data_IF_244309714601
#
_entry.id   IF_244309714601
#
_cell.length_a   1.000
_cell.length_b   1.000
_cell.length_c   1.000
_cell.angle_alpha   90.00
_cell.angle_beta   90.00
_cell.angle_gamma   90.00
#
_symmetry.space_group_name_H-M   'P 1'
#
loop_
_entity.id
_entity.type
_entity.pdbx_description
1 polymer ?
#
# COMPACT_ATOMS: atom_id res chain seq x y z
N UNK A 1 -37.97 -31.33 -25.18
CA UNK A 1 -37.34 -30.21 -26.26
C UNK A 1 -37.31 -29.20 -25.72
N UNK A 2 -37.25 -28.90 -24.43
CA UNK A 2 -37.66 -27.25 -24.23
C UNK A 2 -36.80 -27.05 -22.90
N UNK A 3 -35.81 -27.95 -22.36
CA UNK A 3 -35.13 -27.58 -20.81
C UNK A 3 -34.12 -27.47 -21.40
N UNK A 4 -33.45 -27.69 -22.41
CA UNK A 4 -32.14 -27.01 -22.88
C UNK A 4 -32.02 -25.62 -23.37
N UNK A 5 -33.26 -25.19 -23.49
CA UNK A 5 -33.54 -23.64 -23.60
C UNK A 5 -33.67 -22.66 -22.90
N UNK A 6 -34.29 -23.43 -21.96
CA UNK A 6 -35.03 -22.75 -20.52
C UNK A 6 -33.09 -22.65 -19.56
N UNK A 7 -32.51 -23.66 -19.93
CA UNK A 7 -31.14 -23.71 -19.18
C UNK A 7 -30.00 -22.59 -20.18
N UNK A 8 -30.26 -22.47 -21.23
CA UNK A 8 -29.39 -21.50 -22.23
C UNK A 8 -29.96 -20.45 -21.73
N UNK A 9 -31.19 -20.16 -21.51
CA UNK A 9 -31.56 -18.78 -21.07
C UNK A 9 -31.33 -18.17 -19.43
N UNK A 10 -31.26 -19.42 -18.73
CA UNK A 10 -30.62 -18.72 -17.45
C UNK A 10 -29.35 -18.52 -17.45
N UNK A 11 -28.63 -19.07 -18.06
CA UNK A 11 -27.06 -18.98 -18.37
C UNK A 11 -26.96 -17.27 -18.88
N UNK A 12 -27.61 -17.55 -19.85
CA UNK A 12 -27.56 -16.07 -20.40
C UNK A 12 -27.65 -15.10 -19.76
N UNK A 13 -28.86 -15.39 -18.64
CA UNK A 13 -29.52 -13.63 -17.31
C UNK A 13 -28.05 -13.50 -16.63
N UNK A 14 -27.44 -15.14 -16.24
CA UNK A 14 -26.57 -15.23 -15.48
C UNK A 14 -24.94 -14.71 -15.99
N UNK A 15 -24.98 -14.61 -17.06
CA UNK A 15 -23.63 -13.89 -17.86
C UNK A 15 -23.75 -12.25 -17.76
N UNK A 16 -25.00 -11.90 -18.04
CA UNK A 16 -25.55 -10.95 -18.45
C UNK A 16 -25.74 -10.02 -16.92
N UNK A 17 -26.26 -10.76 -15.20
CA UNK A 17 -26.15 -9.99 -14.46
C UNK A 17 -24.77 -10.25 -14.00
N UNK A 18 -24.10 -10.72 -13.87
CA UNK A 18 -22.30 -11.29 -13.48
C UNK A 18 -21.55 -9.51 -14.29
N UNK A 19 -21.91 -9.45 -15.85
CA UNK A 19 -21.30 -8.95 -16.57
C UNK A 19 -21.83 -7.27 -16.02
N UNK A 20 -23.12 -6.75 -15.94
CA UNK A 20 -23.41 -5.51 -15.47
C UNK A 20 -22.73 -5.21 -13.83
N UNK A 21 -23.04 -6.43 -12.66
CA UNK A 21 -22.41 -5.97 -11.94
C UNK A 21 -20.85 -5.55 -12.07
N UNK A 22 -20.16 -6.45 -12.93
CA UNK A 22 -18.63 -6.40 -12.89
C UNK A 22 -18.37 -4.69 -13.40
N UNK A 23 -19.13 -4.90 -14.81
CA UNK A 23 -18.59 -3.20 -15.13
C UNK A 23 -18.96 -2.03 -14.19
N UNK A 24 -20.06 -2.28 -13.42
CA UNK A 24 -20.58 -1.52 -12.40
C UNK A 24 -19.27 -1.59 -11.14
N UNK A 25 -18.55 -2.44 -10.85
CA UNK A 25 -17.67 -2.55 -9.84
C UNK A 25 -16.57 -1.73 -10.23
N UNK A 26 -15.89 -2.02 -11.49
CA UNK A 26 -14.49 -1.86 -12.54
C UNK A 26 -15.27 0.04 -12.93
N UNK A 27 -16.45 0.45 -12.83
CA UNK A 27 -16.71 1.99 -13.10
C UNK A 27 -16.24 2.25 -11.91
N UNK A 28 -16.89 2.23 -10.75
CA UNK A 28 -16.66 2.61 -9.33
C UNK A 28 -15.28 2.61 -9.14
N UNK A 29 -14.54 1.29 -9.12
CA UNK A 29 -12.75 1.35 -9.17
C UNK A 29 -12.09 2.85 -9.98
N UNK A 30 -12.84 2.63 -10.96
CA UNK A 30 -12.44 3.78 -11.39
C UNK A 30 -12.45 5.19 -11.29
N UNK A 31 -13.82 5.00 -10.77
CA UNK A 31 -13.89 6.49 -10.08
C UNK A 31 -13.14 6.63 -9.29
N UNK A 32 -12.96 5.72 -8.05
CA UNK A 32 -12.40 6.02 -6.91
C UNK A 32 -10.57 5.48 -7.24
N UNK A 33 -10.18 5.46 -8.14
CA UNK A 33 -9.05 5.44 -9.09
C UNK A 33 -8.85 7.38 -9.44
N UNK A 34 -9.51 7.43 -9.87
CA UNK A 34 -9.83 9.16 -10.39
C UNK A 34 -9.63 9.68 -9.56
N UNK A 35 -10.54 9.77 -8.56
CA UNK A 35 -10.59 10.44 -6.97
C UNK A 35 -8.94 10.68 -6.37
N UNK A 36 -8.63 9.21 -6.57
CA UNK A 36 -7.21 8.88 -5.96
C UNK A 36 -6.05 10.27 -6.35
N UNK A 37 -6.05 10.24 -7.94
CA UNK A 37 -4.89 11.02 -8.75
C UNK A 37 -5.60 12.25 -8.63
N UNK A 38 -6.51 12.38 -8.30
CA UNK A 38 -6.65 13.64 -8.25
C UNK A 38 -6.58 14.45 -6.38
N UNK A 39 -7.13 13.38 -5.96
CA UNK A 39 -6.08 13.89 -4.95
C UNK A 39 -4.78 14.25 -4.28
N UNK A 40 -3.97 13.28 -5.08
CA UNK A 40 -2.59 13.44 -5.61
C UNK A 40 -1.50 14.23 -6.02
N UNK A 41 -3.05 15.46 -7.04
CA UNK A 41 -2.38 16.69 -8.02
C UNK A 41 -2.80 17.65 -7.86
N UNK A 42 -3.92 17.58 -7.03
CA UNK A 42 -4.61 18.54 -5.86
C UNK A 42 -4.39 19.13 -5.13
N UNK A 43 -4.23 18.43 -4.23
CA UNK A 43 -3.63 18.20 -2.38
C UNK A 43 -2.00 18.20 -2.85
N UNK A 44 -1.37 18.99 -2.85
CA UNK A 44 0.36 18.81 -2.72
C UNK A 44 0.06 18.00 -1.76
N UNK A 45 1.13 16.72 -1.62
CA UNK A 45 1.57 15.72 -0.87
C UNK A 45 2.41 16.70 0.77
N UNK A 46 1.73 17.19 1.63
CA UNK A 46 2.41 17.89 2.80
C UNK A 46 3.25 16.63 2.92
N UNK A 47 4.28 16.53 2.64
CA UNK A 47 5.09 15.18 3.16
C UNK A 47 4.95 14.38 4.21
N UNK A 48 4.08 13.29 4.53
CA UNK A 48 4.39 12.52 5.08
C UNK A 48 5.75 12.57 5.93
N UNK A 49 5.81 12.96 6.81
CA UNK A 49 7.35 12.91 7.34
C UNK A 49 8.15 11.61 6.65
N UNK A 50 8.76 12.01 5.99
CA UNK A 50 9.76 10.82 5.19
C UNK A 50 10.38 10.08 5.92
N UNK A 51 9.99 9.06 6.90
CA UNK A 51 10.88 7.84 7.53
C UNK A 51 12.24 7.79 6.64
N UNK A 52 13.07 8.47 7.27
CA UNK A 52 13.95 8.94 6.20
C UNK A 52 14.71 7.39 5.56
N UNK A 53 13.88 7.54 4.27
CA UNK A 53 14.65 6.74 3.43
C UNK A 53 16.05 5.98 3.69
N UNK A 54 16.22 4.81 4.55
CA UNK A 54 17.65 4.89 4.87
C UNK A 54 18.63 4.85 3.29
N UNK A 55 19.47 5.96 3.72
CA UNK A 55 20.75 6.45 2.72
C UNK A 55 21.69 5.16 3.34
N UNK A 56 22.28 4.98 2.71
CA UNK A 56 23.70 3.61 2.87
C UNK A 56 24.30 4.48 4.57
N UNK A 57 23.32 4.47 5.69
CA UNK A 57 24.12 4.71 7.08
C UNK A 57 24.74 4.18 7.25
N UNK A 58 25.31 2.94 6.91
CA UNK A 58 26.25 1.95 7.26
C UNK A 58 27.53 1.93 8.39
N UNK A 59 28.37 3.38 7.85
CA UNK A 59 29.41 3.65 8.40
C UNK A 59 28.91 4.26 9.36
N UNK A 60 28.23 5.99 9.29
CA UNK A 60 28.11 6.78 10.12
C UNK A 60 27.16 6.30 11.33
N UNK A 61 26.25 5.43 11.44
CA UNK A 61 25.58 5.22 12.25
C UNK A 61 26.44 4.28 13.28
N UNK A 62 27.28 3.02 12.37
CA UNK A 62 28.28 2.35 13.02
C UNK A 62 28.84 2.73 14.16
N UNK A 63 29.66 3.83 13.26
CA UNK A 63 30.46 4.76 13.95
C UNK A 63 29.98 5.72 15.43
N UNK A 64 28.92 5.75 15.69
CA UNK A 64 28.23 6.46 16.69
C UNK A 64 28.05 5.44 17.37
N UNK A 65 27.42 4.35 17.45
CA UNK A 65 26.99 3.16 17.98
C UNK A 65 28.05 2.77 18.42
N UNK A 66 29.41 2.03 18.29
CA UNK A 66 30.41 2.08 18.70
C UNK A 66 30.94 2.88 19.83
N UNK A 67 30.42 4.56 19.40
CA UNK A 67 31.18 5.34 20.31
C UNK A 67 30.51 5.42 21.86
N UNK A 68 28.99 5.51 21.50
CA UNK A 68 28.21 5.36 22.62
C UNK A 68 28.42 4.04 23.30
N UNK A 69 28.96 2.76 23.16
CA UNK A 69 29.08 1.40 23.72
C UNK A 69 30.50 1.77 24.53
N UNK A 70 31.49 2.39 23.65
CA UNK A 70 32.55 2.62 24.56
C UNK A 70 32.20 3.92 25.71
N UNK A 71 31.58 4.74 25.07
CA UNK A 71 31.27 5.77 26.76
C UNK A 71 30.57 4.82 27.66
N UNK A 72 29.81 4.06 27.46
CA UNK A 72 28.63 3.16 28.48
C UNK A 72 29.82 2.14 29.33
N UNK A 73 30.61 1.45 28.50
CA UNK A 73 31.58 0.56 29.32
C UNK A 73 32.47 1.50 30.13
N UNK A 74 32.80 2.94 29.81
CA UNK A 74 34.10 3.30 30.40
C UNK A 74 33.59 3.89 31.26
N UNK A 75 32.22 4.32 31.70
CA UNK A 75 31.47 4.89 32.79
C UNK A 75 30.71 3.72 33.52
N UNK A 76 30.96 2.31 33.31
CA UNK A 76 30.38 1.45 33.99
C UNK A 76 31.45 0.75 34.81
N UNK A 77 33.25 0.99 34.59
CA UNK A 77 34.42 0.90 34.83
C UNK A 77 34.62 1.83 35.34
N UNK A 78 34.37 2.83 35.82
CA UNK A 78 34.55 4.69 36.19
C UNK A 78 34.16 4.27 37.45
N UNK A 79 32.32 3.79 37.61
CA UNK A 79 31.65 3.70 38.85
C UNK A 79 31.63 2.22 39.93
N UNK A 80 32.37 0.93 39.03
CA UNK A 80 32.90 0.49 39.68
C UNK A 80 34.21 0.09 40.06
#
# INVERSE_FOLDING_TARGET
MTDSTLLLESVMLMLIGMGIVFSFLLLLVGIVRLMSVLLQRFVPVIPAPQSPASAPLTSAIADDLIAVIAAAIARYRSRH
#
